data_IF_820004826495
#
_entry.id   IF_820004826495
#
_cell.length_a   1.000
_cell.length_b   1.000
_cell.length_c   1.000
_cell.angle_alpha   90.00
_cell.angle_beta   90.00
_cell.angle_gamma   90.00
#
_symmetry.space_group_name_H-M   'P 1'
#
loop_
_entity.id
_entity.type
_entity.pdbx_description
1 polymer ?
#
# COMPACT_ATOMS: atom_id res chain seq x y z
N UNK A 1 19.48 97.76 -21.80
CA UNK A 1 18.18 98.62 -21.35
C UNK A 1 17.02 97.89 -21.18
N UNK A 2 16.65 97.73 -19.83
CA UNK A 2 15.64 98.16 -18.67
C UNK A 2 14.95 96.13 -18.39
N UNK A 3 15.64 95.76 -17.17
CA UNK A 3 14.35 95.41 -16.55
C UNK A 3 13.26 96.19 -15.97
N UNK A 4 12.17 95.47 -16.21
CA UNK A 4 11.92 94.49 -14.73
C UNK A 4 10.63 93.16 -14.92
N UNK A 5 10.00 92.76 -14.15
CA UNK A 5 9.39 92.44 -12.68
C UNK A 5 8.79 91.05 -12.29
N UNK A 6 9.38 91.24 -11.22
CA UNK A 6 8.78 90.05 -9.84
C UNK A 6 7.35 89.53 -9.93
N UNK A 7 6.74 88.68 -10.58
CA UNK A 7 5.65 88.09 -9.54
C UNK A 7 5.63 86.91 -8.63
N UNK A 8 5.45 87.15 -7.56
CA UNK A 8 5.87 85.50 -6.67
C UNK A 8 4.65 84.85 -6.58
N UNK A 9 3.93 83.89 -7.11
CA UNK A 9 2.81 83.41 -6.65
C UNK A 9 2.74 82.14 -5.84
N UNK A 10 2.27 82.36 -4.62
CA UNK A 10 1.88 80.70 -3.77
C UNK A 10 1.48 80.38 -4.31
N UNK A 11 1.94 78.92 -4.30
CA UNK A 11 1.19 77.62 -4.61
C UNK A 11 0.94 76.50 -3.15
N UNK A 12 -0.34 76.53 -2.87
CA UNK A 12 -0.86 75.56 -1.49
C UNK A 12 -0.62 74.18 -2.01
N UNK A 13 0.18 73.80 -0.87
CA UNK A 13 0.18 71.98 -0.96
C UNK A 13 -0.97 71.21 -0.98
N UNK A 14 -1.73 71.01 -1.51
CA UNK A 14 -2.48 69.80 -0.89
C UNK A 14 -1.91 68.80 -0.75
N UNK A 15 -1.32 68.17 0.67
CA UNK A 15 -1.29 66.49 0.60
C UNK A 15 -2.16 65.79 0.94
N UNK A 16 -2.68 64.86 -0.40
CA UNK A 16 -3.68 63.71 -0.16
C UNK A 16 -2.38 62.56 0.52
N UNK A 17 -2.84 62.13 1.71
CA UNK A 17 -2.47 60.99 2.23
C UNK A 17 -3.26 60.27 1.47
N UNK A 18 -2.71 59.20 0.65
CA UNK A 18 -3.22 57.82 0.20
C UNK A 18 -2.75 56.60 1.20
N UNK A 19 -3.63 56.38 2.20
CA UNK A 19 -4.16 55.47 2.92
C UNK A 19 -3.87 53.74 2.34
N UNK A 20 -2.69 53.39 2.09
CA UNK A 20 -2.07 52.63 1.48
C UNK A 20 -3.23 51.38 2.58
N UNK A 21 -4.27 50.45 2.60
CA UNK A 21 -5.16 49.69 3.37
C UNK A 21 -4.13 48.48 2.67
N UNK A 22 -2.83 47.80 3.39
CA UNK A 22 -2.57 46.97 3.41
C UNK A 22 -3.24 45.82 4.31
N UNK A 23 -4.36 45.36 2.75
CA UNK A 23 -5.30 44.16 3.38
C UNK A 23 -4.34 43.08 3.12
N UNK A 24 -3.44 42.61 4.66
CA UNK A 24 -3.10 41.46 4.86
C UNK A 24 -4.09 40.13 4.05
N UNK A 25 -4.80 40.25 3.05
CA UNK A 25 -5.59 39.16 2.87
C UNK A 25 -4.41 37.56 3.27
N UNK A 26 -5.33 36.87 4.43
CA UNK A 26 -5.30 35.73 4.40
C UNK A 26 -5.41 34.96 2.98
N UNK A 27 -4.74 34.73 2.17
CA UNK A 27 -5.16 33.70 1.57
C UNK A 27 -4.93 32.57 2.02
N UNK A 28 -5.95 31.60 2.11
CA UNK A 28 -5.76 30.21 2.35
C UNK A 28 -4.75 29.72 1.98
N UNK A 29 -3.45 29.22 2.51
CA UNK A 29 -2.23 28.20 2.67
C UNK A 29 -2.55 26.98 1.76
N UNK A 30 -3.60 26.98 1.08
CA UNK A 30 -4.45 25.72 0.71
C UNK A 30 -3.82 25.58 -0.61
N UNK A 31 -3.77 26.26 -1.37
CA UNK A 31 -2.52 26.13 -2.67
C UNK A 31 -1.87 24.93 -2.92
N UNK A 32 -2.04 24.01 -3.51
CA UNK A 32 -1.53 22.71 -3.41
C UNK A 32 0.24 23.33 -4.30
N UNK A 33 1.47 23.40 -3.35
CA UNK A 33 2.53 23.63 -3.95
C UNK A 33 3.12 22.41 -5.33
N UNK A 34 3.11 23.37 -6.14
CA UNK A 34 3.39 23.00 -7.58
C UNK A 34 4.40 21.96 -7.98
N UNK A 35 5.41 21.88 -6.90
CA UNK A 35 6.23 21.35 -6.85
C UNK A 35 6.30 20.09 -5.85
N UNK A 36 5.20 20.06 -5.39
CA UNK A 36 5.26 18.46 -4.72
C UNK A 36 5.07 17.45 -5.50
N UNK A 37 5.24 16.38 -4.46
CA UNK A 37 5.35 15.03 -5.15
C UNK A 37 3.85 14.84 -5.74
N UNK A 38 3.34 14.38 -7.20
CA UNK A 38 1.98 14.15 -7.33
C UNK A 38 1.76 15.53 -7.47
N UNK A 39 1.85 16.48 -7.47
CA UNK A 39 0.76 18.16 -7.60
C UNK A 39 0.18 17.81 -8.79
N UNK A 40 -0.06 17.54 -10.03
CA UNK A 40 -0.46 17.10 -11.01
C UNK A 40 -1.46 16.02 -11.24
N UNK A 41 -1.09 14.87 -10.48
CA UNK A 41 -1.90 13.85 -10.41
C UNK A 41 -2.81 14.08 -9.55
N UNK A 42 -4.53 13.33 -10.41
CA UNK A 42 -6.00 13.05 -9.74
C UNK A 42 -5.26 12.16 -7.92
N UNK A 43 -5.79 12.29 -7.22
CA UNK A 43 -6.03 10.83 -6.07
C UNK A 43 -5.97 9.71 -6.76
N UNK A 44 -6.85 9.07 -7.52
CA UNK A 44 -7.08 8.01 -8.71
C UNK A 44 -5.74 7.66 -9.05
N UNK A 45 -5.20 8.68 -10.05
CA UNK A 45 -3.78 8.24 -10.98
C UNK A 45 -2.64 8.27 -10.23
N UNK A 46 -2.81 8.91 -8.78
CA UNK A 46 -1.48 8.54 -8.16
C UNK A 46 -1.58 6.93 -7.31
N UNK A 47 -2.77 6.36 -7.20
CA UNK A 47 -3.02 4.87 -6.91
C UNK A 47 -2.90 4.13 -7.71
N UNK A 48 -3.25 4.30 -9.10
CA UNK A 48 -2.97 3.41 -10.56
C UNK A 48 -1.37 3.61 -10.73
N UNK A 49 -0.85 4.53 -10.53
CA UNK A 49 0.25 4.63 -10.53
C UNK A 49 1.19 3.67 -10.10
N UNK A 50 1.23 3.84 -8.29
CA UNK A 50 1.49 3.05 -7.46
C UNK A 50 1.30 1.62 -7.71
N UNK A 51 -0.08 1.08 -8.14
CA UNK A 51 -0.47 -0.49 -8.23
C UNK A 51 0.84 -0.58 -9.57
N UNK A 52 0.88 -0.13 -10.95
CA UNK A 52 1.48 -0.41 -11.67
C UNK A 52 2.85 -0.10 -11.28
N UNK A 53 3.49 0.50 -10.80
CA UNK A 53 4.56 0.73 -10.35
C UNK A 53 5.27 -0.45 -9.51
N UNK A 54 4.59 -1.13 -8.42
CA UNK A 54 4.40 -2.21 -7.85
C UNK A 54 4.36 -3.67 -8.37
N UNK A 55 3.42 -3.63 -9.28
CA UNK A 55 3.32 -4.62 -9.98
C UNK A 55 4.80 -5.27 -11.04
N UNK A 56 5.00 -4.21 -11.66
CA UNK A 56 6.33 -4.00 -12.42
C UNK A 56 7.32 -4.46 -11.38
N UNK A 57 7.54 -4.24 -10.41
CA UNK A 57 9.17 -4.14 -9.89
C UNK A 57 9.50 -5.66 -9.80
N UNK A 58 10.76 -6.19 -9.80
CA UNK A 58 11.37 -7.14 -10.09
C UNK A 58 11.15 -7.99 -9.10
N UNK A 59 11.32 -7.41 -7.65
CA UNK A 59 11.15 -8.47 -6.67
C UNK A 59 10.43 -7.46 -5.71
N UNK A 60 9.55 -7.89 -4.53
CA UNK A 60 8.97 -6.70 -3.78
C UNK A 60 8.45 -8.08 -2.08
N UNK A 61 9.21 -7.65 -1.21
CA UNK A 61 8.77 -8.47 -0.50
C UNK A 61 7.21 -7.80 0.28
N UNK A 62 6.48 -8.57 1.10
CA UNK A 62 5.07 -8.24 1.18
C UNK A 62 4.76 -8.89 2.98
N UNK A 63 4.45 -7.76 3.75
CA UNK A 63 3.81 -8.40 5.26
C UNK A 63 1.91 -8.42 5.05
N UNK A 64 1.29 -9.36 5.03
CA UNK A 64 -0.15 -9.51 4.80
C UNK A 64 -0.82 -9.73 6.47
N UNK A 65 -1.16 -8.56 6.73
CA UNK A 65 -2.06 -8.95 8.13
C UNK A 65 -3.42 -8.97 7.92
N UNK A 66 -4.33 -9.74 8.46
CA UNK A 66 -5.66 -9.60 8.23
C UNK A 66 -6.07 -10.72 9.60
N UNK A 67 -6.98 -10.13 10.35
CA UNK A 67 -7.81 -10.99 11.27
C UNK A 67 -8.91 -12.20 10.64
N UNK A 68 -9.05 -13.74 10.88
CA UNK A 68 -10.51 -14.11 10.93
C UNK A 68 -10.78 -14.55 12.01
N UNK A 69 -11.78 -15.19 11.99
CA UNK A 69 -12.73 -15.94 13.19
C UNK A 69 -11.81 -16.58 13.67
N UNK A 70 -10.92 -17.57 13.44
CA UNK A 70 -9.94 -18.34 13.64
C UNK A 70 -9.02 -17.95 14.60
N UNK A 71 -8.64 -16.47 14.35
CA UNK A 71 -7.42 -15.55 15.18
C UNK A 71 -6.53 -14.69 13.73
N UNK A 72 -5.73 -14.33 14.07
CA UNK A 72 -4.46 -13.33 13.37
C UNK A 72 -4.26 -13.93 12.69
N UNK A 73 -4.39 -13.62 11.49
CA UNK A 73 -3.83 -13.99 10.05
C UNK A 73 -2.31 -13.28 9.72
N UNK A 74 -1.13 -13.90 9.37
CA UNK A 74 -0.33 -13.29 8.93
C UNK A 74 0.84 -13.84 7.71
N UNK A 75 1.08 -13.00 6.49
CA UNK A 75 2.15 -14.11 5.90
C UNK A 75 3.13 -13.01 5.64
N UNK A 76 4.30 -13.67 5.49
CA UNK A 76 5.53 -12.81 5.10
C UNK A 76 5.97 -13.58 3.66
N UNK A 77 5.74 -12.96 2.59
CA UNK A 77 5.83 -13.02 1.09
C UNK A 77 6.74 -12.29 0.86
N UNK A 78 7.94 -12.79 0.02
CA UNK A 78 9.14 -13.04 -0.83
C UNK A 78 8.54 -13.34 -2.70
N UNK A 79 8.61 -12.57 -3.60
CA UNK A 79 8.04 -12.77 -4.91
C UNK A 79 9.22 -12.01 -5.88
N UNK A 80 8.97 -12.75 -7.07
CA UNK A 80 9.59 -11.75 -8.12
C UNK A 80 9.02 -11.98 -9.50
N UNK A 81 9.32 -11.03 -10.43
CA UNK A 81 8.81 -11.49 -11.68
C UNK A 81 8.66 -12.36 -12.32
N UNK A 82 9.73 -13.03 -12.23
CA UNK A 82 9.45 -14.73 -12.56
C UNK A 82 8.45 -15.70 -11.97
N UNK A 83 7.61 -15.25 -10.96
CA UNK A 83 7.17 -16.44 -10.21
C UNK A 83 7.79 -16.90 -9.32
N UNK A 84 8.92 -16.92 -9.13
CA UNK A 84 9.40 -17.58 -7.80
C UNK A 84 8.63 -16.74 -6.21
N UNK A 85 8.56 -17.60 -5.10
CA UNK A 85 8.08 -17.09 -4.29
C UNK A 85 8.24 -18.26 -2.97
N UNK A 86 8.43 -17.22 -2.22
CA UNK A 86 8.19 -17.55 -0.85
C UNK A 86 7.16 -17.17 -0.01
N UNK A 87 6.99 -17.82 0.93
CA UNK A 87 5.36 -17.56 2.07
C UNK A 87 5.91 -18.23 3.22
N UNK A 88 5.51 -17.51 4.62
CA UNK A 88 5.19 -18.00 5.78
C UNK A 88 3.95 -17.16 6.01
N UNK A 89 3.07 -18.39 6.25
CA UNK A 89 1.83 -17.84 6.73
C UNK A 89 1.62 -18.90 8.47
N UNK A 90 1.02 -17.63 8.84
CA UNK A 90 0.76 -18.01 9.95
C UNK A 90 -0.83 -17.74 10.14
N UNK A 91 -1.13 -18.56 11.24
CA UNK A 91 -2.54 -18.70 10.93
C UNK A 91 -2.90 -18.83 12.43
N UNK A 92 -2.01 -17.96 13.71
CA UNK A 92 -2.45 -18.20 15.37
C UNK A 92 -2.72 -19.32 15.56
N UNK A 93 -3.14 -19.78 16.20
CA UNK A 93 -3.59 -21.05 16.60
C UNK A 93 -3.53 -22.22 16.03
N UNK A 94 -3.32 -22.07 14.90
CA UNK A 94 -3.90 -23.08 13.40
C UNK A 94 -2.45 -23.32 13.51
N UNK A 95 -1.91 -22.90 13.65
CA UNK A 95 -0.19 -23.03 13.26
C UNK A 95 0.22 -21.89 12.23
N UNK A 96 1.25 -23.04 11.73
CA UNK A 96 2.22 -22.32 10.52
C UNK A 96 2.87 -22.67 9.50
N UNK A 97 2.87 -22.58 8.14
CA UNK A 97 2.80 -23.53 7.45
C UNK A 97 4.27 -21.98 6.38
N UNK A 98 5.09 -23.19 5.87
CA UNK A 98 5.83 -22.47 4.85
C UNK A 98 5.77 -22.76 3.27
N UNK A 99 5.82 -22.19 2.55
CA UNK A 99 5.82 -22.40 0.87
C UNK A 99 7.01 -21.61 0.13
N UNK A 100 7.34 -22.85 -0.89
CA UNK A 100 8.46 -22.18 -1.41
C UNK A 100 7.90 -22.58 -3.29
N UNK A 101 7.76 -21.54 -4.03
CA UNK A 101 7.49 -21.71 -5.23
C UNK A 101 8.74 -21.34 -6.10
N UNK A 102 9.52 -22.21 -6.98
CA UNK A 102 10.81 -22.03 -7.47
C UNK A 102 10.72 -23.08 -8.97
N UNK A 103 10.90 -22.64 -10.23
CA UNK A 103 11.07 -23.46 -11.55
C UNK A 103 9.39 -23.98 -11.74
N UNK A 104 8.67 -23.46 -11.63
CA UNK A 104 6.75 -23.82 -11.44
C UNK A 104 6.36 -24.86 -10.60
N UNK A 105 7.82 -25.68 -9.37
CA UNK A 105 7.10 -26.48 -8.40
C UNK A 105 7.03 -25.77 -6.99
N UNK A 106 5.81 -26.07 -6.62
CA UNK A 106 5.66 -25.93 -5.49
C UNK A 106 5.95 -26.79 -4.05
N UNK A 107 6.60 -26.59 -3.27
CA UNK A 107 6.60 -27.14 -2.22
C UNK A 107 6.28 -26.01 -0.73
N UNK A 108 5.33 -27.48 0.39
CA UNK A 108 5.21 -26.54 1.45
C UNK A 108 5.29 -27.44 2.96
N UNK A 109 5.78 -26.61 3.64
CA UNK A 109 6.16 -27.54 5.37
C UNK A 109 5.34 -26.59 6.58
N UNK A 110 4.73 -27.52 6.71
CA UNK A 110 3.41 -27.18 7.90
C UNK A 110 4.21 -27.87 9.27
N UNK A 111 3.86 -27.53 10.20
CA UNK A 111 3.82 -27.69 12.00
C UNK A 111 2.92 -28.33 12.34
N UNK A 112 3.25 -28.78 13.18
CA UNK A 112 1.66 -29.88 13.57
C UNK A 112 0.20 -29.25 13.84
N UNK A 113 0.28 -28.14 14.49
CA UNK A 113 -0.87 -27.53 14.82
C UNK A 113 -0.98 -27.16 12.88
N UNK A 114 -0.63 -26.65 11.95
CA UNK A 114 -1.32 -26.80 10.36
C UNK A 114 -2.13 -27.48 10.48
N UNK A 115 -0.93 -28.60 10.62
CA UNK A 115 -1.64 -30.05 9.62
C UNK A 115 -2.70 -30.79 10.32
N UNK A 116 -3.09 -30.44 11.57
CA UNK A 116 -4.24 -30.80 12.53
C UNK A 116 -5.46 -30.23 11.93
N UNK A 117 -5.14 -28.55 11.79
CA UNK A 117 -5.89 -27.85 11.19
C UNK A 117 -6.67 -28.33 10.12
N UNK A 118 -6.07 -28.76 8.82
CA UNK A 118 -6.01 -28.96 7.67
C UNK A 118 -6.90 -29.96 7.48
N UNK A 119 -6.44 -31.31 8.18
CA UNK A 119 -6.28 -32.23 7.92
C UNK A 119 -7.40 -33.50 8.81
N UNK A 120 -8.50 -34.26 9.01
CA UNK A 120 -8.87 -35.35 9.85
C UNK A 120 -7.84 -36.37 9.43
N UNK A 121 -6.77 -36.68 9.34
CA UNK A 121 -6.08 -38.19 8.85
C UNK A 121 -5.01 -37.25 9.80
N UNK A 122 -4.61 -38.59 10.70
CA UNK A 122 -2.97 -37.88 11.09
C UNK A 122 -1.67 -38.04 10.55
N UNK A 123 -1.62 -36.01 9.92
CA UNK A 123 -0.35 -36.41 9.18
C UNK A 123 1.05 -36.20 9.89
N UNK A 124 0.83 -36.61 11.64
CA UNK A 124 1.96 -35.85 12.42
C UNK A 124 3.38 -36.33 11.63
N UNK A 125 3.79 -37.41 11.40
CA UNK A 125 4.68 -37.62 10.81
C UNK A 125 5.55 -36.72 9.76
N UNK A 126 4.25 -35.80 9.12
CA UNK A 126 4.92 -34.87 7.57
C UNK A 126 5.20 -33.35 8.57
N UNK A 127 4.98 -33.62 9.84
CA UNK A 127 5.41 -32.13 10.49
C UNK A 127 6.94 -31.34 10.70
N UNK A 128 7.07 -30.04 9.89
CA UNK A 128 8.90 -30.15 9.66
C UNK A 128 9.12 -30.95 8.05
N UNK A 129 8.45 -31.71 7.30
CA UNK A 129 8.90 -32.12 6.33
C UNK A 129 8.11 -31.10 5.25
N UNK A 130 9.06 -30.96 3.98
CA UNK A 130 8.85 -30.49 2.90
C UNK A 130 7.93 -31.49 2.02
N UNK A 131 6.90 -31.21 1.58
CA UNK A 131 6.01 -31.98 0.69
C UNK A 131 5.61 -31.36 -0.42
N UNK A 132 5.23 -32.31 -1.65
CA UNK A 132 3.74 -31.77 -2.58
C UNK A 132 3.32 -31.51 -2.06
N UNK A 133 2.05 -30.18 -1.72
CA UNK A 133 0.64 -29.55 -1.41
C UNK A 133 -0.13 -30.69 -2.76
N UNK A 134 -1.47 -31.63 -1.55
CA UNK A 134 -2.11 -31.80 -2.43
C UNK A 134 -3.38 -30.88 -3.32
N UNK A 135 -3.82 -31.30 -4.36
CA UNK A 135 -5.01 -30.34 -4.75
C UNK A 135 -6.33 -29.84 -3.52
N UNK A 136 -6.33 -30.06 -2.59
CA UNK A 136 -7.30 -30.43 -1.47
C UNK A 136 -6.77 -29.25 -0.42
N UNK A 137 -5.27 -29.14 -0.27
CA UNK A 137 -4.71 -28.47 0.72
C UNK A 137 -5.03 -26.67 0.35
N UNK A 138 -6.20 -26.92 1.41
CA UNK A 138 -6.88 -25.28 1.20
C UNK A 138 -5.51 -24.02 1.83
N UNK A 139 -4.63 -24.29 2.86
CA UNK A 139 -3.82 -23.51 3.10
C UNK A 139 -2.58 -23.63 2.40
N UNK A 140 -2.29 -24.58 1.28
CA UNK A 140 -1.06 -24.61 0.55
C UNK A 140 -1.76 -23.69 -0.93
N UNK A 141 -3.29 -23.53 -1.08
CA UNK A 141 -3.66 -22.47 -2.21
C UNK A 141 -3.81 -21.08 -1.82
N UNK A 142 -4.24 -21.65 -0.11
CA UNK A 142 -4.30 -19.65 0.15
C UNK A 142 -2.66 -18.86 0.50
N UNK A 143 -1.90 -20.13 0.53
CA UNK A 143 -0.24 -19.36 -0.03
C UNK A 143 0.20 -19.20 -0.84
N UNK A 144 -0.21 -20.17 -2.23
CA UNK A 144 -0.15 -19.72 -3.22
C UNK A 144 -0.46 -18.67 -4.13
N UNK A 145 -1.96 -18.20 -3.48
CA UNK A 145 -2.50 -16.94 -4.01
C UNK A 145 -1.31 -15.55 -3.81
N UNK A 146 -0.76 -15.65 -2.65
CA UNK A 146 0.13 -14.26 -2.18
C UNK A 146 1.51 -14.45 -3.65
N UNK A 147 1.51 -15.16 -3.34
CA UNK A 147 2.45 -15.85 -4.86
C UNK A 147 2.29 -15.09 -6.21
N UNK A 148 0.97 -14.92 -6.67
CA UNK A 148 0.47 -14.64 -8.01
C UNK A 148 0.09 -13.01 -7.44
N UNK A 149 1.40 -12.25 -7.85
CA UNK A 149 1.36 -10.96 -7.53
C UNK A 149 0.26 -10.29 -8.32
N UNK A 150 0.27 -10.35 -10.15
CA UNK A 150 -0.82 -9.57 -10.45
C UNK A 150 -1.72 -10.07 -10.10
N UNK A 151 -2.49 -11.06 -9.51
CA UNK A 151 -3.97 -11.66 -9.50
C UNK A 151 -4.05 -10.74 -7.77
N UNK A 152 -2.72 -11.06 -7.19
CA UNK A 152 -3.12 -10.54 -5.43
C UNK A 152 -3.44 -9.12 -5.67
N UNK A 153 -2.37 -8.39 -6.35
CA UNK A 153 -2.65 -6.52 -6.58
C UNK A 153 -3.77 -6.09 -7.02
N UNK A 154 -4.38 -6.83 -8.24
CA UNK A 154 -6.01 -6.78 -8.38
C UNK A 154 -6.94 -7.19 -7.57
N UNK A 155 -6.73 -7.93 -6.83
CA UNK A 155 -8.08 -8.16 -5.80
C UNK A 155 -7.71 -6.91 -4.79
N UNK A 156 -6.37 -6.35 -4.50
CA UNK A 156 -6.49 -5.64 -3.53
C UNK A 156 -6.94 -4.06 -4.21
N UNK A 157 -6.99 -4.00 -5.18
CA UNK A 157 -6.63 -2.77 -5.57
C UNK A 157 -8.42 -1.76 -5.63
N UNK A 158 -8.24 -0.69 -4.92
CA UNK A 158 -9.21 -0.29 -3.75
C UNK A 158 -10.02 0.43 -5.09
N UNK A 159 -11.36 0.85 -5.02
CA UNK A 159 -12.37 1.65 -5.73
C UNK A 159 -11.85 2.95 -5.30
N UNK A 160 -11.48 3.72 -6.42
CA UNK A 160 -10.63 5.03 -6.59
C UNK A 160 -11.51 6.13 -6.96
N UNK A 161 -12.85 6.19 -7.13
CA UNK A 161 -13.77 7.32 -7.22
C UNK A 161 -14.04 8.36 -6.18
N UNK A 162 -13.78 8.11 -4.69
CA UNK A 162 -13.89 8.97 -4.19
C UNK A 162 -12.44 9.36 -3.25
N UNK A 163 -10.83 8.59 -4.12
CA UNK A 163 -10.12 8.49 -3.79
C UNK A 163 -9.56 10.57 -3.37
N UNK A 164 -8.96 10.82 -2.29
CA UNK A 164 -8.57 12.09 -2.07
C UNK A 164 -7.03 11.99 -1.65
N UNK A 165 -6.08 12.81 -1.96
CA UNK A 165 -4.67 12.99 -1.41
C UNK A 165 -5.30 13.83 -0.07
N UNK A 166 -4.19 12.99 0.53
CA UNK A 166 -3.54 13.50 2.51
C UNK A 166 -2.42 14.35 2.20
N UNK A 167 -1.81 14.09 3.13
CA UNK A 167 -0.52 14.71 3.79
C UNK A 167 0.71 14.03 3.22
N UNK A 168 2.02 14.51 3.26
CA UNK A 168 2.86 13.76 2.91
C UNK A 168 3.58 13.57 4.21
N UNK A 169 3.95 12.29 4.35
CA UNK A 169 4.56 12.33 6.06
C UNK A 169 5.74 10.93 5.55
N UNK A 170 6.87 10.84 6.63
CA UNK A 170 7.90 9.94 6.85
C UNK A 170 6.90 9.04 7.46
N UNK A 171 6.40 7.77 7.14
CA UNK A 171 5.74 6.72 8.01
C UNK A 171 7.17 5.53 8.24
N UNK A 172 6.90 4.93 9.51
CA UNK A 172 7.82 4.23 10.47
C UNK A 172 9.10 3.51 9.58
N UNK A 173 8.49 3.16 8.18
CA UNK A 173 9.93 2.68 7.07
C UNK A 173 11.05 3.55 7.06
N UNK A 174 10.73 5.49 7.37
CA UNK A 174 11.71 6.39 6.96
C UNK A 174 11.75 6.86 5.73
N UNK A 175 10.78 6.35 4.61
CA UNK A 175 10.59 6.87 3.18
C UNK A 175 9.20 7.75 3.06
N UNK A 176 9.63 8.78 2.41
CA UNK A 176 8.86 9.49 2.79
C UNK A 176 7.61 9.11 1.48
N UNK A 177 6.06 9.59 2.08
CA UNK A 177 4.84 9.08 1.24
C UNK A 177 4.24 10.15 1.34
N UNK A 178 3.15 10.44 -0.09
CA UNK A 178 1.83 10.38 -0.15
C UNK A 178 0.90 9.33 0.66
N UNK A 179 0.10 10.27 1.41
CA UNK A 179 -1.04 9.05 1.40
C UNK A 179 -2.01 9.41 1.10
N UNK A 180 -3.13 8.68 0.55
CA UNK A 180 -4.19 8.74 -0.14
C UNK A 180 -5.23 8.00 0.58
N UNK A 181 -6.28 8.57 0.80
CA UNK A 181 -7.16 7.90 1.39
C UNK A 181 -8.57 7.79 0.38
N UNK A 182 -9.41 7.03 0.15
CA UNK A 182 -10.85 7.24 0.19
C UNK A 182 -12.23 5.84 0.36
N UNK A 183 -12.99 6.12 0.23
CA UNK A 183 -14.13 5.62 0.60
C UNK A 183 -14.67 4.16 -0.40
N UNK A 184 -15.19 2.98 0.32
CA UNK A 184 -16.33 1.99 -0.34
C UNK A 184 -17.67 2.09 0.41
N UNK A 185 -18.38 0.85 0.01
CA UNK A 185 -19.29 0.67 0.53
C UNK A 185 -19.03 -0.25 2.58
N UNK A 186 -17.77 -0.54 2.61
CA UNK A 186 -17.45 -1.69 3.53
C UNK A 186 -16.43 -0.81 4.19
N UNK A 187 -16.12 0.78 3.49
CA UNK A 187 -15.60 1.72 4.95
C UNK A 187 -14.23 2.30 3.98
N UNK A 188 -13.79 3.05 4.90
CA UNK A 188 -12.65 3.70 4.34
C UNK A 188 -11.61 2.79 4.08
N UNK A 189 -10.77 3.11 3.24
CA UNK A 189 -9.05 2.84 2.87
C UNK A 189 -8.22 3.60 2.76
N UNK A 190 -6.85 3.29 2.74
CA UNK A 190 -5.74 4.32 2.95
C UNK A 190 -4.64 3.51 2.04
N UNK A 191 -3.89 4.12 1.25
CA UNK A 191 -2.43 3.83 0.60
C UNK A 191 -1.64 5.02 0.80
N UNK A 192 -0.02 4.27 1.08
CA UNK A 192 0.78 5.39 1.31
C UNK A 192 1.63 4.98 0.16
N UNK A 193 1.87 6.04 -0.65
CA UNK A 193 2.73 5.83 -2.11
C UNK A 193 4.21 6.66 -2.10
N UNK A 194 5.20 5.67 -1.98
CA UNK A 194 6.53 6.48 -2.09
C UNK A 194 6.34 8.41 -3.13
N UNK A 195 7.15 8.91 -2.44
CA UNK A 195 7.25 10.22 -3.41
C UNK A 195 8.49 10.39 -4.06
N UNK A 196 9.50 9.64 -3.59
CA UNK A 196 10.80 9.34 -3.92
C UNK A 196 11.57 8.49 -4.84
N UNK A 197 11.88 8.51 -6.13
CA UNK A 197 12.28 7.60 -6.59
C UNK A 197 10.94 6.66 -7.45
N UNK A 198 10.65 5.81 -7.25
CA UNK A 198 9.28 4.85 -8.11
C UNK A 198 8.70 5.13 -7.41
N UNK A 199 7.19 5.57 -7.73
CA UNK A 199 5.83 5.55 -7.30
C UNK A 199 5.44 4.14 -6.32
N UNK A 200 6.56 3.52 -5.55
CA UNK A 200 5.93 2.16 -5.37
C UNK A 200 4.58 2.34 -3.87
N UNK A 201 3.58 1.50 -3.89
CA UNK A 201 2.86 1.34 -2.70
C UNK A 201 3.88 0.74 -1.72
N UNK A 202 4.32 1.62 -0.77
CA UNK A 202 4.37 0.95 0.69
C UNK A 202 3.74 0.26 1.93
N UNK A 203 2.24 0.98 1.76
CA UNK A 203 1.36 0.72 2.84
C UNK A 203 -0.15 0.61 2.46
N UNK A 204 -0.81 -0.49 2.01
CA UNK A 204 -2.34 -0.29 1.90
C UNK A 204 -3.02 -0.95 3.03
N UNK A 205 -3.92 -0.48 3.62
CA UNK A 205 -5.20 -0.73 4.12
C UNK A 205 -6.62 -0.43 3.54
N UNK A 206 -7.13 -2.05 3.65
CA UNK A 206 -8.46 -1.96 3.24
C UNK A 206 -9.31 -2.39 4.49
N UNK A 207 -10.72 -2.10 4.34
CA UNK A 207 -11.42 -2.20 5.33
C UNK A 207 -11.92 -3.26 5.34
N UNK A 208 -12.82 -3.67 6.39
CA UNK A 208 -13.48 -5.15 6.78
C UNK A 208 -14.40 -5.04 5.74
N UNK A 209 -14.41 -6.52 4.63
CA UNK A 209 -14.89 -7.32 3.31
C UNK A 209 -14.54 -6.28 2.28
N UNK A 210 -13.74 -5.85 1.94
CA UNK A 210 -12.69 -5.55 0.80
C UNK A 210 -12.37 -6.48 -0.02
N UNK A 211 -11.75 -7.89 0.37
CA UNK A 211 -10.68 -8.80 -0.36
C UNK A 211 -12.37 -9.68 -0.36
N UNK A 212 -13.38 -9.51 -1.30
CA UNK A 212 -14.04 -10.91 -2.11
C UNK A 212 -13.58 -12.31 -2.87
N UNK A 213 -13.13 -12.66 -1.69
CA UNK A 213 -12.76 -14.44 -2.28
C UNK A 213 -13.38 -15.56 -1.25
N UNK A 214 -13.41 -15.39 -0.47
CA UNK A 214 -14.26 -16.09 0.00
C UNK A 214 -15.62 -16.58 0.08
N UNK A 215 -15.22 -17.94 -0.98
CA UNK A 215 -16.59 -18.83 -1.10
C UNK A 215 -17.56 -19.43 0.43
N UNK A 216 -17.54 -18.53 0.96
CA UNK A 216 -18.39 -19.12 2.39
C UNK A 216 -19.45 -17.79 2.92
N UNK A 217 -20.69 -18.46 2.48
CA UNK A 217 -21.98 -17.56 2.34
C UNK A 217 -22.19 -17.09 3.92
N UNK A 218 -21.55 -16.80 4.82
CA UNK A 218 -21.54 -16.57 6.12
C UNK A 218 -21.42 -14.80 6.47
N UNK A 219 -22.11 -14.30 6.98
CA UNK A 219 -21.89 -13.19 7.62
C UNK A 219 -21.16 -12.52 7.97
N UNK A 220 -19.80 -13.10 7.70
CA UNK A 220 -18.35 -12.93 8.61
C UNK A 220 -17.98 -11.56 7.76
N UNK A 221 -18.00 -10.80 8.91
CA UNK A 221 -17.21 -9.42 8.91
C UNK A 221 -15.76 -9.59 8.92
N UNK A 222 -15.22 -9.79 8.18
CA UNK A 222 -13.76 -9.86 8.13
C UNK A 222 -13.02 -8.96 8.24
N UNK A 223 -11.98 -8.69 8.97
CA UNK A 223 -10.83 -7.52 9.80
C UNK A 223 -10.67 -6.47 8.35
N UNK A 224 -10.38 -5.19 9.08
CA UNK A 224 -9.69 -4.52 8.04
C UNK A 224 -7.96 -5.57 7.61
N UNK A 225 -7.69 -5.86 6.29
CA UNK A 225 -6.90 -6.50 5.91
C UNK A 225 -5.59 -5.08 5.73
N UNK A 226 -4.49 -5.11 6.02
CA UNK A 226 -3.06 -4.14 6.25
C UNK A 226 -2.20 -5.03 5.16
N UNK A 227 -1.51 -4.13 4.14
CA UNK A 227 -0.11 -4.94 3.65
C UNK A 227 0.69 -3.65 3.13
N UNK A 228 2.12 -4.19 3.87
CA UNK A 228 3.13 -3.70 3.96
C UNK A 228 3.88 -4.20 3.14
N UNK A 229 4.37 -3.22 2.04
CA UNK A 229 4.95 -3.17 0.90
C UNK A 229 7.23 -2.73 0.90
N UNK A 230 8.22 -3.56 0.87
CA UNK A 230 9.27 -3.24 1.41
C UNK A 230 10.17 -4.14 -0.01
N UNK A 231 11.41 -3.94 0.18
CA UNK A 231 12.66 -4.41 -0.93
C UNK A 231 12.08 -4.57 -2.12
N UNK A 232 11.71 -3.39 -2.62
CA UNK A 232 11.68 -3.30 -3.96
C UNK A 232 12.71 -4.02 -4.92
N UNK A 233 12.93 -4.37 -5.59
CA UNK A 233 13.95 -4.50 -7.06
C UNK A 233 15.22 -5.53 -6.50
N UNK A 234 14.82 -5.31 -5.15
CA UNK A 234 16.48 -6.34 -4.10
C UNK A 234 16.36 -7.55 -4.83
N UNK A 235 17.71 -8.23 -4.83
CA UNK A 235 17.97 -9.41 -5.45
C UNK A 235 17.26 -10.52 -4.39
N UNK A 236 16.36 -11.38 -5.23
CA UNK A 236 15.79 -12.37 -4.53
C UNK A 236 16.01 -13.93 -4.89
N UNK A 237 16.03 -14.87 -4.22
CA UNK A 237 16.20 -16.31 -4.62
C UNK A 237 15.27 -16.95 -3.90
N UNK A 238 14.00 -17.99 -4.72
CA UNK A 238 13.76 -18.64 -3.90
C UNK A 238 14.23 -20.28 -4.11
N UNK A 239 14.90 -20.34 -2.58
CA UNK A 239 16.19 -21.76 -2.34
C UNK A 239 15.17 -23.14 -2.18
N UNK A 240 15.32 -23.83 -3.21
CA UNK A 240 14.80 -25.51 -3.33
C UNK A 240 15.31 -25.39 -2.22
N UNK A 241 13.92 -26.47 -1.49
CA UNK A 241 14.34 -26.55 -0.36
C UNK A 241 14.65 -28.37 -0.22
N UNK A 242 15.79 -28.63 0.32
CA UNK A 242 15.84 -30.20 0.33
C UNK A 242 14.93 -31.09 0.85
N UNK A 243 15.20 -32.30 0.05
CA UNK A 243 14.00 -33.27 0.93
C UNK A 243 13.84 -33.58 2.21
#
# INVERSE_FOLDING_TARGET
MRLPARVSAAALSAATALALATACGMLPDDAPDATAPYARLTAPEVVNKALAATRAAKSVRMTVEAASPEGPVEAFVATDIRGECTVTLSMGAAGTMELVRTGGTVRTRSDAAMLRSASTAPAENLAGHWVSPTAADRHAELAERYCDRETFLGRLAPKTGTARKGPTAAPGSGTPALTVTGGSRDGKWTADIATEGRPFLLKLRLPRGGTGGGTGGGTDRTAPVTVEFSEFDKPFTASRPKP
#
